data_IF_666776969224
#
_entry.id   IF_666776969224
#
_cell.length_a   1.000
_cell.length_b   1.000
_cell.length_c   1.000
_cell.angle_alpha   90.00
_cell.angle_beta   90.00
_cell.angle_gamma   90.00
#
_symmetry.space_group_name_H-M   'P 1'
#
loop_
_entity.id
_entity.type
_entity.pdbx_description
1 polymer ?
#
# COMPACT_ATOMS: atom_id res chain seq x y z
N UNK A 1 16.25 -1.19 6.66
CA UNK A 1 15.49 0.41 7.38
C UNK A 1 16.86 1.04 7.45
N UNK A 2 17.39 2.07 6.69
CA UNK A 2 18.26 2.99 6.80
C UNK A 2 18.21 3.35 8.54
N UNK A 3 19.47 3.57 9.15
CA UNK A 3 19.49 4.21 10.36
C UNK A 3 19.48 5.65 10.61
N UNK A 4 18.08 6.20 10.91
CA UNK A 4 17.81 7.64 11.20
C UNK A 4 19.42 8.01 11.90
N UNK A 5 19.98 9.15 11.52
CA UNK A 5 20.72 10.10 12.62
C UNK A 5 19.96 10.59 13.51
N UNK A 6 18.43 10.12 13.32
CA UNK A 6 18.13 11.02 14.53
C UNK A 6 17.95 9.85 15.62
N UNK A 7 18.56 10.03 16.70
CA UNK A 7 18.44 9.47 18.18
C UNK A 7 17.54 10.56 18.76
N UNK A 8 16.40 9.78 19.74
CA UNK A 8 15.64 10.46 20.62
C UNK A 8 15.63 10.55 21.39
N UNK A 9 15.51 11.13 22.45
CA UNK A 9 15.45 10.87 23.99
C UNK A 9 14.15 10.28 24.39
N UNK A 10 14.37 8.99 25.60
CA UNK A 10 13.29 8.31 26.21
C UNK A 10 12.19 9.56 26.37
N UNK A 11 12.95 10.39 27.10
CA UNK A 11 11.76 11.81 26.91
C UNK A 11 10.82 12.02 25.80
N UNK A 12 11.89 12.67 24.70
CA UNK A 12 10.92 13.01 23.42
C UNK A 12 10.19 12.23 23.05
N UNK A 13 10.69 10.65 22.47
CA UNK A 13 9.79 9.57 22.59
C UNK A 13 8.53 9.68 23.07
N UNK A 14 8.58 9.69 24.61
CA UNK A 14 7.02 9.90 25.23
C UNK A 14 6.52 10.87 25.16
N UNK A 15 6.87 11.98 24.70
CA UNK A 15 6.19 13.42 24.47
C UNK A 15 5.46 13.34 22.83
N UNK A 16 6.15 12.36 21.91
CA UNK A 16 5.93 12.16 20.49
C UNK A 16 4.46 11.67 20.52
N UNK A 17 4.70 10.20 21.52
CA UNK A 17 3.87 9.67 21.42
C UNK A 17 2.23 9.84 22.30
N UNK A 18 2.53 10.64 23.14
CA UNK A 18 1.67 11.00 23.93
C UNK A 18 0.75 12.09 23.10
N UNK A 19 1.73 13.05 22.15
CA UNK A 19 0.60 14.34 21.32
C UNK A 19 0.33 13.22 20.41
N UNK A 20 0.45 12.32 19.43
CA UNK A 20 0.00 11.53 18.74
C UNK A 20 -1.33 11.10 18.76
N UNK A 21 -1.53 10.39 20.02
CA UNK A 21 -2.67 9.46 20.92
C UNK A 21 -3.32 10.75 21.02
N UNK A 22 -2.91 11.99 21.33
CA UNK A 22 -4.17 13.63 21.84
C UNK A 22 -4.61 13.86 20.35
N UNK A 23 -3.63 13.83 19.16
CA UNK A 23 -3.80 14.09 18.21
C UNK A 23 -4.96 13.08 17.47
N UNK A 24 -4.90 11.91 17.68
CA UNK A 24 -6.04 11.00 17.49
C UNK A 24 -7.00 11.00 17.73
N UNK A 25 -7.02 11.01 19.21
CA UNK A 25 -8.88 11.45 19.67
C UNK A 25 -9.46 13.08 19.36
N UNK A 26 -8.26 13.81 19.39
CA UNK A 26 -8.88 15.26 18.67
C UNK A 26 -9.39 14.82 16.86
N UNK A 27 -9.05 14.44 16.27
CA UNK A 27 -9.35 13.98 14.91
C UNK A 27 -10.50 13.07 15.33
N UNK A 28 -10.73 12.04 16.02
CA UNK A 28 -11.99 11.06 16.24
C UNK A 28 -13.01 12.20 16.48
N UNK A 29 -13.07 12.96 17.15
CA UNK A 29 -14.21 14.22 17.58
C UNK A 29 -14.24 14.36 16.92
N UNK A 30 -13.60 15.63 16.25
CA UNK A 30 -13.49 16.51 14.93
C UNK A 30 -14.18 15.60 13.91
N UNK A 31 -14.47 14.53 13.61
CA UNK A 31 -14.47 13.82 12.09
C UNK A 31 -15.60 12.89 12.62
N UNK A 32 -16.23 12.85 13.90
CA UNK A 32 -17.36 11.53 14.60
C UNK A 32 -18.55 11.82 13.46
N UNK A 33 -19.57 12.91 13.54
CA UNK A 33 -20.38 13.01 12.34
C UNK A 33 -19.88 12.07 11.24
N UNK A 34 -18.95 12.04 10.35
CA UNK A 34 -18.50 11.25 9.08
C UNK A 34 -18.19 10.00 9.69
N UNK A 35 -17.65 9.66 10.49
CA UNK A 35 -17.50 8.20 10.62
C UNK A 35 -19.35 7.85 11.10
N UNK A 36 -19.80 8.25 12.13
CA UNK A 36 -21.04 7.81 11.50
C UNK A 36 -22.23 7.33 10.78
N UNK A 37 -21.92 8.03 9.64
CA UNK A 37 -22.09 8.27 8.83
C UNK A 37 -21.51 7.23 7.37
N UNK A 38 -20.44 7.00 7.64
CA UNK A 38 -19.83 5.85 6.84
C UNK A 38 -20.02 4.36 7.60
N UNK A 39 -20.42 4.14 8.54
CA UNK A 39 -20.98 3.23 8.72
C UNK A 39 -22.56 2.77 8.40
N UNK A 40 -23.28 3.98 7.99
CA UNK A 40 -24.66 3.55 7.87
C UNK A 40 -24.35 3.87 6.18
N UNK A 41 -23.61 4.45 5.02
CA UNK A 41 -23.52 3.50 3.92
C UNK A 41 -23.39 2.42 3.54
N UNK A 42 -22.17 1.68 4.18
CA UNK A 42 -21.87 0.21 4.24
C UNK A 42 -23.53 -0.41 4.31
N UNK A 43 -24.69 -0.05 5.53
CA UNK A 43 -25.70 -0.82 5.31
C UNK A 43 -27.09 -0.40 4.48
N UNK A 44 -26.67 0.98 4.09
CA UNK A 44 -27.50 1.16 2.87
C UNK A 44 -26.96 0.50 1.26
N UNK A 45 -25.42 0.34 1.13
CA UNK A 45 -24.85 -0.30 0.20
C UNK A 45 -25.39 -1.90 0.11
N UNK A 46 -25.24 -2.65 0.90
CA UNK A 46 -25.52 -3.76 1.07
C UNK A 46 -27.48 -4.06 1.09
N UNK A 47 -28.18 -2.88 0.96
CA UNK A 47 -29.53 -3.22 1.19
C UNK A 47 -30.14 -3.43 2.84
N UNK A 48 -29.27 -3.54 3.41
CA UNK A 48 -29.45 -3.68 4.92
C UNK A 48 -30.37 -2.66 5.79
N UNK A 49 -32.03 -2.82 5.58
CA UNK A 49 -32.72 -1.69 5.84
C UNK A 49 -33.45 -2.30 7.56
N UNK A 50 -32.63 -2.35 8.28
CA UNK A 50 -32.92 -2.57 10.05
C UNK A 50 -33.25 -1.32 10.52
N UNK A 51 -32.79 0.13 9.62
CA UNK A 51 -33.02 1.11 10.03
C UNK A 51 -35.30 1.41 9.67
N UNK A 52 -35.72 0.85 9.04
CA UNK A 52 -37.02 0.72 9.12
C UNK A 52 -37.55 -0.18 10.03
N UNK A 53 -37.40 -0.63 11.00
CA UNK A 53 -38.34 -1.25 12.06
C UNK A 53 -38.32 -0.41 12.86
N UNK A 54 -39.28 0.48 13.06
CA UNK A 54 -39.81 1.23 13.85
C UNK A 54 -41.34 0.63 14.29
N UNK A 55 -40.88 0.59 16.05
CA UNK A 55 -42.09 0.77 16.55
C UNK A 55 -42.89 1.47 16.04
N UNK A 56 -44.21 0.59 15.04
CA UNK A 56 -45.29 1.59 14.36
C UNK A 56 -45.00 1.75 13.34
N UNK A 57 -44.37 1.58 12.31
CA UNK A 57 -43.96 2.17 11.08
C UNK A 57 -44.42 1.02 9.54
N UNK A 58 -45.26 1.70 9.22
CA UNK A 58 -45.70 0.96 7.93
C UNK A 58 -44.87 0.77 7.14
N UNK A 59 -43.59 0.92 6.93
CA UNK A 59 -42.23 0.41 6.33
C UNK A 59 -41.69 -0.79 6.85
N UNK A 60 -41.93 -0.93 7.95
CA UNK A 60 -41.45 -2.61 9.35
C UNK A 60 -42.55 -4.12 7.59
N UNK A 61 -43.45 -3.85 7.24
CA UNK A 61 -43.93 -4.74 6.32
C UNK A 61 -43.32 -4.59 4.86
N UNK A 62 -42.66 -3.39 4.69
CA UNK A 62 -42.45 -3.35 3.24
C UNK A 62 -41.16 -3.83 2.98
N UNK A 63 -41.83 -5.08 1.77
CA UNK A 63 -39.80 -5.81 1.57
C UNK A 63 -39.52 -5.28 0.70
N UNK A 64 -39.75 -4.12 -0.54
CA UNK A 64 -39.72 -3.12 -1.80
C UNK A 64 -39.06 -2.19 -1.20
N UNK A 65 -37.48 -2.77 -1.08
CA UNK A 65 -36.47 -1.68 -1.24
C UNK A 65 -35.61 -1.93 -2.55
N UNK A 66 -35.71 -0.92 -3.52
CA UNK A 66 -35.05 -0.54 -4.48
C UNK A 66 -33.37 -0.07 -3.87
N UNK A 67 -32.13 -0.91 -4.44
CA UNK A 67 -30.95 -0.66 -3.92
C UNK A 67 -30.36 0.02 -5.08
N UNK A 68 -30.49 1.17 -4.99
CA UNK A 68 -30.78 2.68 -5.84
C UNK A 68 -29.02 3.06 -5.84
N UNK A 69 -28.75 2.78 -4.08
CA UNK A 69 -27.04 3.05 -3.65
C UNK A 69 -25.92 1.97 -4.29
N UNK A 70 -26.57 1.11 -4.39
CA UNK A 70 -25.42 -0.15 -4.94
C UNK A 70 -25.53 -0.11 -6.39
N UNK A 71 -26.80 -0.18 -7.22
CA UNK A 71 -26.52 0.33 -8.43
C UNK A 71 -25.89 1.21 -8.87
N UNK A 72 -26.00 2.41 -8.37
CA UNK A 72 -24.76 4.38 -9.15
C UNK A 72 -23.62 3.02 -8.54
N UNK A 73 -23.19 2.93 -7.29
CA UNK A 73 -21.75 2.57 -6.94
C UNK A 73 -21.19 1.38 -7.60
N UNK A 74 -21.76 0.60 -8.37
CA UNK A 74 -21.14 -0.10 -8.60
C UNK A 74 -20.95 0.18 -10.70
N UNK A 75 -21.86 1.09 -10.97
CA UNK A 75 -21.81 1.61 -11.83
C UNK A 75 -20.66 2.43 -12.73
N UNK A 76 -20.35 2.89 -10.92
CA UNK A 76 -19.54 4.54 -11.01
C UNK A 76 -18.26 3.37 -10.91
N UNK A 77 -18.16 1.97 -10.14
CA UNK A 77 -16.71 1.39 -9.83
C UNK A 77 -16.69 1.06 -11.34
N UNK A 78 -17.28 0.33 -12.12
CA UNK A 78 -17.61 -0.48 -13.46
C UNK A 78 -16.71 0.91 -14.21
N UNK A 79 -17.08 1.96 -14.01
CA UNK A 79 -16.37 2.59 -14.85
C UNK A 79 -14.84 3.31 -14.81
N UNK A 80 -14.75 3.56 -13.42
CA UNK A 80 -13.61 4.24 -12.96
C UNK A 80 -12.69 2.97 -13.15
N UNK A 81 -12.59 1.62 -13.02
CA UNK A 81 -12.31 0.44 -13.42
C UNK A 81 -11.68 0.82 -14.97
N UNK A 82 -12.59 1.06 -16.11
CA UNK A 82 -12.00 1.29 -17.51
C UNK A 82 -11.29 2.51 -17.67
N UNK A 83 -11.79 3.92 -16.86
CA UNK A 83 -11.40 4.79 -17.43
C UNK A 83 -9.97 5.07 -16.88
N UNK A 84 -9.92 4.60 -15.50
CA UNK A 84 -8.64 5.46 -14.68
C UNK A 84 -7.26 4.13 -14.49
N UNK A 85 -7.51 2.67 -14.30
CA UNK A 85 -6.69 1.41 -14.32
C UNK A 85 -7.00 0.75 -15.66
N UNK A 86 -7.72 1.45 -16.59
CA UNK A 86 -7.60 0.40 -18.10
C UNK A 86 -6.98 1.12 -18.89
N UNK A 87 -6.56 2.14 -18.50
CA UNK A 87 -5.51 2.71 -20.04
C UNK A 87 -4.37 3.30 -18.99
N UNK A 88 -3.41 1.77 -19.27
CA UNK A 88 -1.86 2.46 -19.02
C UNK A 88 -1.59 3.54 -20.06
N UNK A 89 -0.25 4.35 -19.98
CA UNK A 89 0.12 4.56 -18.96
C UNK A 89 -0.38 5.68 -17.79
N UNK A 90 -0.17 5.63 -16.27
CA UNK A 90 -0.84 6.50 -15.64
C UNK A 90 -0.17 7.52 -15.25
N UNK A 91 1.19 7.76 -15.96
CA UNK A 91 1.79 8.96 -15.79
C UNK A 91 2.77 8.52 -17.01
N UNK A 92 3.17 9.78 -17.59
CA UNK A 92 4.12 10.02 -18.84
C UNK A 92 5.95 10.66 -18.95
N UNK A 93 6.75 10.24 -18.91
CA UNK A 93 7.78 11.49 -18.79
C UNK A 93 7.95 11.80 -20.32
N UNK A 94 7.67 13.23 -20.41
CA UNK A 94 7.88 13.77 -21.51
C UNK A 94 9.55 14.78 -21.59
N UNK A 95 10.30 14.46 -22.47
CA UNK A 95 11.80 15.23 -22.37
C UNK A 95 11.28 17.12 -22.80
N UNK A 96 12.18 17.18 -22.00
CA UNK A 96 12.20 18.59 -21.94
C UNK A 96 13.18 19.44 -22.95
N UNK A 97 14.67 18.67 -23.71
CA UNK A 97 14.52 18.80 -24.74
C UNK A 97 15.28 17.36 -25.39
N UNK A 98 15.94 17.62 -26.59
CA UNK A 98 16.52 16.87 -27.85
C UNK A 98 17.54 16.00 -27.19
N UNK A 99 18.16 16.34 -25.90
CA UNK A 99 19.24 15.43 -25.50
C UNK A 99 18.51 14.40 -24.45
N UNK A 100 17.60 14.69 -23.72
CA UNK A 100 16.35 13.83 -23.06
C UNK A 100 15.78 12.87 -23.22
N UNK A 101 15.32 12.48 -24.80
CA UNK A 101 14.74 11.31 -25.57
C UNK A 101 15.01 10.82 -24.61
N UNK A 102 15.89 9.73 -24.57
CA UNK A 102 16.39 8.28 -24.33
C UNK A 102 16.16 8.60 -23.00
N UNK A 103 16.81 9.20 -22.21
CA UNK A 103 16.23 9.09 -20.57
C UNK A 103 14.94 9.38 -19.89
N UNK A 104 13.87 10.07 -20.85
CA UNK A 104 12.65 9.85 -20.85
C UNK A 104 12.14 8.73 -20.69
N UNK A 105 12.33 8.04 -22.15
CA UNK A 105 12.09 7.22 -22.32
C UNK A 105 12.39 6.22 -21.56
N UNK A 106 13.56 5.99 -21.23
CA UNK A 106 13.97 4.55 -19.76
C UNK A 106 13.39 5.19 -18.98
N UNK A 107 13.06 6.10 -18.05
CA UNK A 107 12.34 6.52 -17.10
C UNK A 107 10.96 6.42 -17.23
N UNK A 108 9.94 6.66 -18.07
CA UNK A 108 9.09 5.81 -18.67
C UNK A 108 8.71 4.23 -18.47
N UNK A 109 9.78 3.48 -19.10
CA UNK A 109 9.47 1.94 -18.95
C UNK A 109 9.97 1.49 -17.52
N UNK A 110 10.83 2.23 -16.93
CA UNK A 110 10.95 1.67 -15.46
C UNK A 110 10.25 2.16 -14.18
N UNK A 111 9.78 3.33 -14.50
CA UNK A 111 8.50 3.58 -13.48
C UNK A 111 7.22 2.58 -14.07
N UNK A 112 6.95 2.61 -15.14
CA UNK A 112 5.67 1.50 -15.53
C UNK A 112 6.17 0.52 -14.63
N UNK A 113 6.77 -0.22 -15.47
CA UNK A 113 7.50 -1.81 -14.86
C UNK A 113 7.33 -1.67 -13.06
N UNK A 114 7.69 -0.67 -12.66
CA UNK A 114 7.81 -0.54 -11.38
C UNK A 114 6.54 -0.83 -10.75
N UNK A 115 5.59 0.32 -10.77
CA UNK A 115 4.57 0.48 -10.56
C UNK A 115 3.36 -0.31 -10.67
N UNK A 116 3.60 -1.24 -11.85
CA UNK A 116 2.74 -1.86 -12.49
C UNK A 116 3.05 -3.51 -12.24
N UNK A 117 4.37 -4.09 -12.51
CA UNK A 117 4.73 -5.17 -11.99
C UNK A 117 5.28 -5.55 -10.82
N UNK A 118 6.04 -4.71 -10.17
CA UNK A 118 6.43 -4.79 -8.70
C UNK A 118 5.23 -3.89 -7.63
N UNK A 119 4.94 -3.36 -7.83
CA UNK A 119 3.94 -2.73 -7.04
C UNK A 119 2.48 -3.00 -6.76
N UNK A 120 1.81 -3.85 -7.84
CA UNK A 120 0.72 -4.61 -8.08
C UNK A 120 -0.27 -3.02 -8.17
N UNK A 121 0.18 -2.19 -8.21
CA UNK A 121 -0.60 -0.84 -7.79
C UNK A 121 -2.30 -0.87 -8.27
N UNK A 122 -2.30 -1.49 -9.90
CA UNK A 122 -3.40 -1.34 -10.28
C UNK A 122 -4.57 -2.11 -9.87
N UNK A 123 -4.00 -3.48 -9.24
CA UNK A 123 -5.34 -4.15 -8.37
C UNK A 123 -5.55 -3.34 -7.10
N UNK A 124 -4.59 -2.58 -6.34
CA UNK A 124 -4.66 -2.23 -5.15
C UNK A 124 -5.83 -0.89 -5.12
N UNK A 125 -5.50 -0.43 -6.57
CA UNK A 125 -6.51 0.88 -6.60
C UNK A 125 -7.67 0.67 -7.15
N UNK A 126 -7.98 -0.90 -7.43
CA UNK A 126 -9.38 -1.64 -8.28
C UNK A 126 -9.91 -2.00 -6.82
N UNK A 127 -9.52 -2.37 -5.79
CA UNK A 127 -9.82 -3.22 -4.12
C UNK A 127 -10.13 -1.88 -3.41
N UNK A 128 -9.75 -0.27 -4.27
CA UNK A 128 -10.13 0.58 -3.08
C UNK A 128 -11.16 1.47 -3.63
N UNK A 129 -11.73 1.26 -5.28
CA UNK A 129 -12.62 2.38 -5.69
C UNK A 129 -13.71 2.09 -4.77
N UNK A 130 -14.63 0.87 -4.11
CA UNK A 130 -15.33 0.79 -3.35
C UNK A 130 -15.44 1.58 -2.47
N UNK A 131 -14.10 1.10 -1.64
CA UNK A 131 -14.06 1.90 -0.11
C UNK A 131 -14.42 3.55 -0.36
N UNK A 132 -13.61 3.96 -1.49
CA UNK A 132 -13.77 5.73 -2.15
C UNK A 132 -15.03 6.39 -2.55
N UNK A 133 -16.23 5.12 -2.70
CA UNK A 133 -17.39 5.77 -3.35
C UNK A 133 -18.27 5.34 -2.50
N UNK A 134 -18.51 4.14 -1.27
CA UNK A 134 -18.75 3.90 0.05
C UNK A 134 -18.31 5.20 0.81
N UNK A 135 -17.47 5.28 1.41
CA UNK A 135 -16.57 5.74 2.37
C UNK A 135 -16.46 7.10 2.61
N UNK A 136 -16.38 7.68 1.08
CA UNK A 136 -15.72 9.20 0.21
C UNK A 136 -14.48 9.06 1.06
N UNK A 137 -13.19 8.38 1.46
CA UNK A 137 -12.26 8.81 1.83
C UNK A 137 -11.73 7.56 1.53
N UNK A 138 -10.29 7.53 1.26
CA UNK A 138 -9.70 6.17 0.95
C UNK A 138 -8.24 6.85 1.39
N UNK A 139 -7.17 5.94 2.42
CA UNK A 139 -5.60 6.32 2.35
C UNK A 139 -4.47 5.39 2.03
N UNK A 140 -4.03 5.70 1.08
CA UNK A 140 -2.96 4.71 0.19
C UNK A 140 -1.90 5.22 0.86
N UNK A 141 -0.77 4.20 1.07
CA UNK A 141 0.46 4.51 1.98
C UNK A 141 1.30 3.80 1.20
N UNK A 142 2.40 4.23 -0.16
CA UNK A 142 3.27 3.78 -0.30
C UNK A 142 4.58 3.49 0.77
N UNK A 143 4.99 2.85 0.74
CA UNK A 143 6.05 1.76 1.81
C UNK A 143 7.47 1.19 1.02
N UNK A 144 8.44 1.74 1.47
CA UNK A 144 9.62 1.28 0.98
C UNK A 144 9.81 -0.01 1.65
N UNK A 145 9.90 -0.99 0.86
CA UNK A 145 10.88 -2.69 0.75
C UNK A 145 12.29 -2.47 0.13
N UNK A 146 13.14 -3.33 0.31
CA UNK A 146 14.05 -3.30 0.20
C UNK A 146 14.84 -4.94 0.39
N UNK A 147 14.07 -5.54 -0.61
CA UNK A 147 14.72 -7.09 -0.60
C UNK A 147 16.52 -7.36 -1.21
N UNK A 148 17.32 -7.52 0.19
CA UNK A 148 18.88 -7.41 0.39
C UNK A 148 18.67 -8.78 0.28
N UNK A 149 18.79 -9.33 -1.29
CA UNK A 149 18.94 -10.53 -1.49
C UNK A 149 20.84 -10.69 -1.07
N UNK A 150 21.18 -10.93 -0.06
CA UNK A 150 22.69 -10.98 0.40
C UNK A 150 23.21 -12.82 0.09
N UNK A 151 24.07 -12.06 -1.12
CA UNK A 151 24.61 -13.37 -1.87
C UNK A 151 25.62 -13.94 -0.68
N UNK A 152 26.24 -15.12 -0.30
CA UNK A 152 27.04 -14.92 0.45
C UNK A 152 27.72 -15.89 -0.26
N UNK A 153 29.01 -15.18 -0.59
CA UNK A 153 29.74 -15.75 -2.04
C UNK A 153 30.86 -16.85 -1.27
N UNK A 154 30.97 -18.33 -1.28
CA UNK A 154 31.17 -19.09 -0.39
C UNK A 154 32.54 -19.81 -0.97
N UNK A 155 32.68 -19.24 -2.72
CA UNK A 155 33.71 -19.41 -3.26
C UNK A 155 35.05 -18.86 -3.22
N UNK A 156 34.99 -17.61 -2.53
CA UNK A 156 36.30 -16.25 -2.09
C UNK A 156 37.42 -16.95 -0.91
N UNK A 157 37.39 -18.15 -0.43
CA UNK A 157 38.27 -18.59 0.99
C UNK A 157 39.07 -19.88 0.35
N UNK A 158 39.24 -20.35 -0.79
CA UNK A 158 39.32 -21.73 -1.14
C UNK A 158 40.69 -21.35 -2.23
N UNK A 159 41.92 -21.60 -2.03
CA UNK A 159 42.95 -21.04 -3.00
C UNK A 159 42.91 -22.39 -3.43
N UNK A 160 42.72 -22.99 -4.92
CA UNK A 160 42.97 -24.28 -5.59
C UNK A 160 44.66 -24.43 -5.78
N UNK A 161 45.08 -25.31 -4.88
CA UNK A 161 46.49 -25.42 -5.29
C UNK A 161 46.54 -26.52 -6.54
N UNK A 162 47.45 -26.11 -7.38
CA UNK A 162 47.37 -26.95 -8.91
C UNK A 162 48.53 -28.11 -8.95
N UNK A 163 49.38 -27.91 -7.79
CA UNK A 163 50.20 -28.95 -7.39
C UNK A 163 49.88 -30.47 -6.87
N UNK A 164 48.77 -29.72 -5.48
CA UNK A 164 48.04 -30.78 -4.67
C UNK A 164 46.57 -31.38 -5.18
N UNK A 165 46.13 -30.78 -6.04
CA UNK A 165 44.65 -30.85 -6.12
C UNK A 165 43.47 -30.61 -5.19
N UNK A 166 44.11 -30.07 -4.41
CA UNK A 166 43.15 -29.68 -2.60
C UNK A 166 43.01 -28.52 -2.79
N UNK A 167 42.17 -27.63 -2.36
CA UNK A 167 41.48 -26.49 -1.89
C UNK A 167 42.31 -26.35 -0.24
N UNK A 168 43.07 -25.73 -0.44
CA UNK A 168 44.08 -24.84 0.78
C UNK A 168 43.30 -23.56 1.62
N UNK A 169 43.29 -23.25 2.39
CA UNK A 169 42.43 -22.59 3.33
C UNK A 169 43.00 -21.58 3.56
N UNK A 170 42.88 -20.22 3.27
CA UNK A 170 43.82 -18.91 3.67
C UNK A 170 43.85 -18.31 5.04
N UNK A 171 45.51 -18.82 5.80
CA UNK A 171 45.79 -18.44 6.74
C UNK A 171 45.50 -16.93 7.22
N UNK A 172 44.46 -16.41 8.01
CA UNK A 172 44.12 -15.29 8.97
C UNK A 172 42.13 -15.47 8.57
N UNK A 173 42.00 -16.24 7.51
CA UNK A 173 39.93 -16.06 8.74
C UNK A 173 39.74 -17.30 9.19
N UNK A 174 40.00 -16.99 10.55
CA UNK A 174 39.27 -18.33 11.25
C UNK A 174 38.28 -18.78 11.19
N UNK A 175 37.83 -20.09 11.68
CA UNK A 175 36.33 -21.02 11.38
C UNK A 175 35.49 -19.90 11.94
N UNK A 176 34.41 -19.44 11.32
CA UNK A 176 33.00 -19.06 11.80
C UNK A 176 32.24 -20.54 12.22
N UNK A 177 32.21 -20.82 13.78
CA UNK A 177 31.35 -21.55 13.94
C UNK A 177 29.94 -21.27 13.95
N UNK A 178 29.55 -22.51 13.30
CA UNK A 178 28.02 -22.06 13.24
C UNK A 178 27.25 -22.65 14.58
N UNK A 179 26.15 -21.46 14.91
CA UNK A 179 25.69 -22.17 16.20
C UNK A 179 23.73 -22.29 15.92
N UNK A 180 23.19 -23.38 16.64
CA UNK A 180 22.06 -23.60 16.23
C UNK A 180 20.94 -22.71 16.17
#
# INVERSE_FOLDING_TARGET
MKQTNLRLTKKQEEKLVKYALERVEQLKEDNRERIENDKISWKMYHNDRTDRVGYDGIFSHSNLSVPMTSLVVDHFMARAEDEITGTSPYFKFEAQGAGDIDMAETYDKYFNWKIEDQANTRERLEESYLHLFIQRALVLKAVYEEDVSTWYDYERNGLFNLQTQEFEQIPGQGPIIEGE
#
